data_IF_565613345496
#
_entry.id   IF_565613345496
#
_cell.length_a   1.000
_cell.length_b   1.000
_cell.length_c   1.000
_cell.angle_alpha   90.00
_cell.angle_beta   90.00
_cell.angle_gamma   90.00
#
_symmetry.space_group_name_H-M   'P 1'
#
loop_
_entity.id
_entity.type
_entity.pdbx_description
1 polymer ?
#
# COMPACT_ATOMS: atom_id res chain seq x y z
N UNK A 1 -5.05 -14.26 -6.40
CA UNK A 1 -6.23 -15.32 -7.05
C UNK A 1 -5.33 -15.24 -8.68
N UNK A 2 -6.26 -16.00 -9.17
CA UNK A 2 -5.33 -15.99 -10.78
C UNK A 2 -5.77 -14.85 -11.45
N UNK A 3 -4.58 -14.21 -12.49
CA UNK A 3 -4.81 -12.78 -12.42
C UNK A 3 -4.51 -11.63 -11.34
N UNK A 4 -3.94 -12.08 -10.26
CA UNK A 4 -4.42 -10.72 -9.30
C UNK A 4 -5.18 -10.35 -8.70
N UNK A 5 -5.22 -9.36 -8.57
CA UNK A 5 -6.15 -8.47 -7.17
C UNK A 5 -7.75 -8.39 -8.49
N UNK A 6 -7.19 -7.48 -9.27
CA UNK A 6 -7.95 -7.08 -10.56
C UNK A 6 -8.92 -7.82 -10.78
N UNK A 7 -8.53 -9.61 -10.82
CA UNK A 7 -9.75 -10.62 -10.74
C UNK A 7 -10.69 -10.75 -9.82
N UNK A 8 -10.48 -9.89 -8.88
CA UNK A 8 -11.35 -10.42 -7.65
C UNK A 8 -12.24 -8.89 -7.85
N UNK A 9 -11.71 -7.74 -8.51
CA UNK A 9 -12.64 -6.55 -8.20
C UNK A 9 -13.26 -6.69 -9.13
N UNK A 10 -12.60 -7.44 -10.38
CA UNK A 10 -14.07 -7.72 -12.04
C UNK A 10 -14.83 -8.41 -11.77
N UNK A 11 -14.61 -9.43 -10.51
CA UNK A 11 -15.65 -10.50 -10.43
C UNK A 11 -16.81 -9.85 -9.79
N UNK A 12 -15.99 -9.03 -8.36
CA UNK A 12 -17.38 -8.37 -7.66
C UNK A 12 -18.17 -7.01 -8.27
N UNK A 13 -17.37 -6.19 -9.01
CA UNK A 13 -18.34 -5.74 -10.24
C UNK A 13 -19.46 -5.93 -11.57
N UNK A 14 -18.67 -7.13 -11.77
CA UNK A 14 -19.52 -8.43 -12.75
C UNK A 14 -21.05 -8.66 -12.15
N UNK A 15 -20.74 -9.20 -10.81
CA UNK A 15 -21.62 -9.42 -9.66
C UNK A 15 -22.71 -8.50 -9.35
N UNK A 16 -21.66 -7.27 -8.91
CA UNK A 16 -22.66 -5.71 -8.56
C UNK A 16 -23.97 -5.33 -9.78
N UNK A 17 -23.26 -5.36 -11.28
CA UNK A 17 -23.85 -5.42 -12.26
C UNK A 17 -24.97 -6.31 -13.02
N UNK A 18 -24.97 -7.59 -12.28
CA UNK A 18 -26.18 -8.49 -12.79
C UNK A 18 -27.51 -8.31 -11.58
N UNK A 19 -27.20 -7.34 -10.65
CA UNK A 19 -28.17 -6.98 -9.28
C UNK A 19 -28.55 -5.75 -10.03
N UNK A 20 -28.44 -4.87 -11.01
CA UNK A 20 -28.98 -4.32 -11.30
C UNK A 20 -28.13 -3.11 -10.48
N UNK A 21 -26.89 -3.03 -10.19
CA UNK A 21 -26.50 -2.04 -9.22
C UNK A 21 -25.19 -1.61 -10.90
N UNK A 22 -25.02 -0.19 -10.78
CA UNK A 22 -24.10 0.71 -12.16
C UNK A 22 -22.67 0.80 -11.26
N UNK A 23 -21.41 1.07 -12.36
CA UNK A 23 -20.36 1.35 -11.41
C UNK A 23 -19.85 2.74 -12.61
N UNK A 24 -19.85 3.73 -12.29
CA UNK A 24 -19.09 5.43 -12.94
C UNK A 24 -17.34 5.02 -12.43
N UNK A 25 -16.50 5.12 -13.42
CA UNK A 25 -15.61 5.24 -13.33
C UNK A 25 -15.07 7.12 -14.43
N UNK A 26 -14.10 7.07 -13.75
CA UNK A 26 -13.10 8.58 -14.28
C UNK A 26 -14.12 9.87 -13.51
N UNK A 27 -14.99 9.74 -12.99
CA UNK A 27 -15.53 11.10 -12.10
C UNK A 27 -14.90 11.16 -10.58
N UNK A 28 -14.45 12.40 -10.62
CA UNK A 28 -13.72 12.95 -9.68
C UNK A 28 -15.52 13.56 -8.79
N UNK A 29 -15.67 13.29 -7.42
CA UNK A 29 -16.89 14.15 -6.44
C UNK A 29 -16.05 14.84 -5.69
N UNK A 30 -16.75 16.22 -5.73
CA UNK A 30 -15.80 17.05 -4.71
C UNK A 30 -16.91 17.37 -3.79
N UNK A 31 -17.80 17.61 -4.13
CA UNK A 31 -19.65 18.14 -3.19
C UNK A 31 -20.34 16.58 -2.99
N UNK A 32 -21.31 16.51 -2.50
CA UNK A 32 -22.13 15.40 -2.49
C UNK A 32 -23.25 15.90 -3.47
N UNK A 33 -24.00 17.24 -3.63
CA UNK A 33 -24.87 17.51 -4.35
C UNK A 33 -24.27 17.36 -6.03
N UNK A 34 -23.10 16.74 -6.21
CA UNK A 34 -22.84 16.26 -7.54
C UNK A 34 -23.12 14.90 -7.72
N UNK A 35 -24.15 14.08 -6.80
CA UNK A 35 -24.78 12.86 -6.55
C UNK A 35 -25.94 13.27 -6.89
N UNK A 36 -26.73 11.93 -7.58
CA UNK A 36 -28.26 11.52 -7.65
C UNK A 36 -28.60 11.95 -6.04
N UNK A 37 -30.01 11.91 -5.62
CA UNK A 37 -30.78 11.87 -4.81
C UNK A 37 -30.75 10.40 -4.26
N UNK A 38 -30.59 9.84 -3.29
CA UNK A 38 -30.45 8.44 -2.80
C UNK A 38 -30.85 8.44 -1.22
N UNK A 39 -31.35 7.43 -0.82
CA UNK A 39 -31.61 7.00 0.51
C UNK A 39 -30.70 7.15 1.75
N UNK A 40 -29.21 7.05 0.92
CA UNK A 40 -28.05 6.50 2.01
C UNK A 40 -26.93 7.07 0.81
N UNK A 41 -25.90 7.49 1.16
CA UNK A 41 -24.65 7.57 0.71
C UNK A 41 -23.46 6.44 1.49
N UNK A 42 -22.56 6.25 1.06
CA UNK A 42 -21.67 5.07 1.77
C UNK A 42 -20.04 5.68 1.17
N UNK A 43 -19.56 6.09 2.34
CA UNK A 43 -18.39 6.73 1.65
C UNK A 43 -17.25 5.94 2.05
N UNK A 44 -16.08 5.11 0.63
CA UNK A 44 -15.23 4.18 1.18
C UNK A 44 -13.90 5.30 0.50
N UNK A 45 -13.07 6.45 1.09
CA UNK A 45 -12.46 7.57 1.06
C UNK A 45 -12.37 7.79 2.69
N UNK A 46 -10.89 8.35 2.25
CA UNK A 46 -10.05 8.82 3.81
C UNK A 46 -11.37 10.07 4.46
N UNK A 47 -11.39 9.97 5.74
CA UNK A 47 -11.85 10.80 6.90
C UNK A 47 -12.55 12.27 6.83
N UNK A 48 -11.24 13.05 5.62
CA UNK A 48 -11.14 13.68 5.42
C UNK A 48 -11.69 14.55 3.99
N UNK A 49 -11.92 13.45 3.14
CA UNK A 49 -12.30 13.93 1.90
C UNK A 49 -13.65 13.39 1.98
N UNK A 50 -14.34 12.86 2.76
CA UNK A 50 -15.68 12.49 3.48
C UNK A 50 -16.09 13.56 3.89
N UNK A 51 -15.72 14.47 4.54
CA UNK A 51 -15.66 15.74 5.34
C UNK A 51 -15.87 16.70 4.70
N UNK A 52 -14.81 16.74 3.29
CA UNK A 52 -15.30 17.38 2.56
C UNK A 52 -16.56 17.68 1.70
N UNK A 53 -16.60 16.42 1.03
CA UNK A 53 -18.01 15.73 0.08
C UNK A 53 -18.87 16.21 0.74
N UNK A 54 -19.06 15.77 1.90
CA UNK A 54 -20.73 15.48 2.54
C UNK A 54 -20.74 17.01 3.11
N UNK A 55 -19.70 17.75 3.22
CA UNK A 55 -20.07 19.40 3.52
C UNK A 55 -20.89 19.39 4.64
N UNK A 56 -21.81 20.73 4.54
CA UNK A 56 -23.05 20.74 5.73
C UNK A 56 -23.79 19.87 5.96
N UNK A 57 -23.82 18.77 4.77
CA UNK A 57 -24.65 17.89 5.29
C UNK A 57 -24.67 17.01 6.59
N UNK A 58 -23.29 17.12 7.30
CA UNK A 58 -22.55 16.85 8.44
C UNK A 58 -22.52 17.44 9.34
N UNK A 59 -22.54 17.41 10.79
CA UNK A 59 -23.37 18.35 11.84
C UNK A 59 -21.54 18.53 11.93
N UNK A 60 -21.16 20.23 12.27
CA UNK A 60 -19.95 20.84 12.65
C UNK A 60 -18.90 19.71 13.20
N UNK A 61 -19.57 19.51 14.49
CA UNK A 61 -18.72 18.82 15.69
C UNK A 61 -18.80 17.11 14.97
N UNK A 62 -18.93 16.87 14.28
CA UNK A 62 -18.71 15.28 13.60
C UNK A 62 -17.48 15.93 12.67
N UNK A 63 -17.64 17.08 11.77
CA UNK A 63 -17.04 17.22 10.43
C UNK A 63 -15.33 17.51 11.44
N UNK A 64 -15.47 18.11 12.04
CA UNK A 64 -14.02 18.90 12.90
C UNK A 64 -13.90 17.25 13.56
N UNK A 65 -14.55 16.20 14.43
CA UNK A 65 -13.52 14.99 14.61
C UNK A 65 -13.09 14.55 13.25
N UNK A 66 -13.73 14.27 12.40
CA UNK A 66 -13.05 13.38 10.82
C UNK A 66 -11.49 14.25 10.62
N UNK A 67 -11.98 15.61 10.77
CA UNK A 67 -10.36 16.02 9.89
C UNK A 67 -9.38 16.37 11.54
N UNK A 68 -9.50 15.56 12.47
CA UNK A 68 -8.67 15.39 13.42
C UNK A 68 -8.20 14.00 13.62
N UNK A 69 -8.71 12.76 12.53
CA UNK A 69 -8.19 11.82 12.25
C UNK A 69 -6.58 11.84 11.90
N UNK A 70 -5.35 11.26 12.89
CA UNK A 70 -4.38 11.49 12.76
C UNK A 70 -3.82 9.97 11.82
N UNK A 71 -3.01 10.60 10.67
CA UNK A 71 -2.50 9.57 9.72
C UNK A 71 -1.27 8.61 10.12
N UNK A 72 -0.93 7.48 9.60
CA UNK A 72 0.28 6.76 9.96
C UNK A 72 1.53 6.97 9.08
N UNK A 73 2.21 6.46 9.50
CA UNK A 73 3.73 6.39 8.49
C UNK A 73 3.28 6.26 6.92
N UNK A 74 4.28 6.93 6.05
CA UNK A 74 3.91 6.29 4.72
C UNK A 74 4.85 5.28 4.92
N UNK A 75 4.97 4.99 3.46
CA UNK A 75 5.77 3.67 2.46
C UNK A 75 6.50 4.53 0.82
N UNK A 76 7.75 3.98 1.42
CA UNK A 76 8.13 3.45 0.25
C UNK A 76 7.97 2.28 -0.58
N UNK A 77 7.84 2.11 -2.07
CA UNK A 77 7.35 0.74 -2.51
C UNK A 77 8.19 0.76 -4.06
N UNK A 78 8.98 -0.68 -4.02
CA UNK A 78 9.58 -0.67 -5.46
C UNK A 78 8.93 -2.18 -6.00
N UNK A 79 8.53 -2.02 -7.55
CA UNK A 79 8.26 -3.53 -8.09
C UNK A 79 9.38 -3.75 -8.93
N UNK A 80 9.52 -4.73 -8.75
CA UNK A 80 10.65 -4.86 -9.75
C UNK A 80 10.11 -6.47 -10.84
N UNK A 81 11.14 -6.09 -12.36
CA UNK A 81 10.94 -7.40 -12.92
C UNK A 81 12.37 -8.39 -12.63
N UNK A 82 11.72 -9.16 -12.48
CA UNK A 82 13.25 -10.17 -12.47
C UNK A 82 13.36 -11.47 -13.51
N UNK A 83 14.94 -11.34 -13.72
CA UNK A 83 15.23 -13.01 -14.39
C UNK A 83 14.89 -14.19 -14.13
N UNK A 84 14.96 -14.03 -12.87
CA UNK A 84 15.11 -15.36 -12.02
C UNK A 84 14.35 -15.26 -10.43
N UNK A 85 13.72 -16.41 -10.06
CA UNK A 85 13.25 -15.68 -8.69
C UNK A 85 14.57 -15.77 -7.62
N UNK A 86 14.11 -14.73 -6.69
CA UNK A 86 14.63 -14.34 -5.61
C UNK A 86 15.44 -15.43 -4.90
N UNK A 87 16.86 -15.41 -4.85
CA UNK A 87 17.46 -16.40 -4.80
C UNK A 87 17.88 -16.35 -2.93
N UNK A 88 16.32 -16.91 -2.52
CA UNK A 88 16.63 -16.70 -0.68
C UNK A 88 17.49 -18.00 -0.17
N UNK A 89 18.49 -17.64 0.87
CA UNK A 89 18.93 -18.96 1.37
C UNK A 89 18.34 -19.83 2.18
N UNK A 90 17.47 -19.38 2.98
CA UNK A 90 16.29 -20.23 2.96
C UNK A 90 15.12 -21.00 2.25
N UNK A 91 15.30 -22.20 1.66
CA UNK A 91 14.21 -22.88 0.85
C UNK A 91 12.43 -22.61 1.36
N UNK A 92 12.71 -22.04 2.53
CA UNK A 92 11.23 -22.05 2.61
C UNK A 92 10.76 -20.53 2.02
N UNK A 93 11.13 -19.42 2.17
CA UNK A 93 10.74 -18.38 1.53
C UNK A 93 11.00 -18.67 0.14
N UNK A 94 11.94 -19.70 -0.24
CA UNK A 94 11.40 -19.58 -2.13
C UNK A 94 9.97 -19.87 -2.39
N UNK A 95 9.28 -20.46 -1.47
CA UNK A 95 7.78 -21.51 -1.74
C UNK A 95 6.78 -20.17 -1.40
N UNK A 96 7.12 -19.09 -0.19
CA UNK A 96 6.24 -18.14 0.27
C UNK A 96 5.90 -17.08 -0.47
N UNK A 97 4.35 -17.06 -0.83
CA UNK A 97 4.37 -15.72 -1.70
C UNK A 97 4.62 -14.42 -0.85
N UNK A 98 4.88 -14.15 0.63
CA UNK A 98 5.51 -13.34 0.76
C UNK A 98 6.51 -13.84 1.68
N UNK A 99 7.09 -12.83 2.00
CA UNK A 99 8.28 -12.73 3.03
C UNK A 99 8.80 -11.44 3.39
N UNK A 100 8.88 -11.39 4.71
CA UNK A 100 8.81 -10.20 5.63
C UNK A 100 10.99 -10.09 6.15
N UNK A 101 10.96 -9.06 6.01
CA UNK A 101 12.97 -8.96 6.60
C UNK A 101 13.21 -8.08 6.93
N UNK A 102 14.08 -8.25 8.30
CA UNK A 102 13.90 -7.54 9.38
C UNK A 102 15.46 -7.68 10.16
N UNK A 103 15.91 -8.82 10.29
CA UNK A 103 16.65 -9.38 10.90
C UNK A 103 16.66 -9.28 12.22
N UNK A 104 17.19 -9.09 13.15
CA UNK A 104 16.38 -8.97 14.78
C UNK A 104 15.70 -8.63 15.17
N UNK A 105 14.83 -9.19 16.41
CA UNK A 105 13.57 -8.51 16.98
C UNK A 105 13.55 -7.10 17.57
N UNK A 106 15.06 -6.74 17.94
CA UNK A 106 15.66 -5.45 17.95
C UNK A 106 15.90 -4.68 16.95
N UNK A 107 16.22 -5.02 15.75
CA UNK A 107 16.39 -4.13 14.19
C UNK A 107 15.09 -3.94 14.07
N UNK A 108 14.17 -4.89 13.87
CA UNK A 108 12.61 -4.52 13.57
C UNK A 108 11.88 -3.38 14.67
N UNK A 109 12.06 -3.83 15.66
CA UNK A 109 11.65 -2.35 16.62
C UNK A 109 11.88 -1.39 16.36
N UNK A 110 13.49 -1.10 16.20
CA UNK A 110 14.18 -0.21 15.85
C UNK A 110 13.53 0.56 14.55
N UNK A 111 13.58 0.15 13.64
CA UNK A 111 12.85 0.65 12.29
C UNK A 111 11.66 1.22 12.22
N UNK A 112 11.11 0.22 13.02
CA UNK A 112 9.13 0.71 12.85
C UNK A 112 8.86 1.90 14.08
N UNK A 113 10.29 1.88 15.08
CA UNK A 113 10.07 3.11 15.73
C UNK A 113 10.71 4.61 15.27
N UNK A 114 11.40 4.43 14.62
CA UNK A 114 12.45 5.46 13.96
C UNK A 114 11.71 6.52 12.67
N UNK A 115 10.71 5.87 12.35
CA UNK A 115 9.74 6.30 11.25
C UNK A 115 8.81 7.32 11.65
N UNK A 116 8.39 6.70 13.46
CA UNK A 116 7.57 7.72 13.84
C UNK A 116 8.52 9.20 14.73
N UNK A 117 9.66 8.65 14.47
CA UNK A 117 10.53 9.95 14.89
C UNK A 117 10.87 10.79 13.84
N UNK A 118 10.36 10.47 12.48
CA UNK A 118 11.07 10.91 11.50
C UNK A 118 12.46 10.87 10.69
N UNK A 119 12.89 9.71 11.24
CA UNK A 119 14.16 8.94 10.80
C UNK A 119 13.89 8.05 9.87
N UNK A 120 14.50 8.06 8.69
CA UNK A 120 14.62 6.69 7.96
C UNK A 120 15.83 5.90 8.18
N UNK A 121 15.52 4.70 8.45
CA UNK A 121 15.94 3.49 9.22
C UNK A 121 17.07 2.72 8.39
N UNK A 122 18.43 2.71 8.23
CA UNK A 122 19.26 2.39 7.56
C UNK A 122 19.30 0.24 7.28
N UNK A 123 18.59 0.00 8.77
CA UNK A 123 18.24 -1.05 7.93
C UNK A 123 16.96 -1.74 8.26
N UNK A 124 15.97 -1.14 7.07
CA UNK A 124 14.41 -1.08 7.32
C UNK A 124 13.72 -2.60 7.59
N UNK A 125 12.81 -2.79 7.94
CA UNK A 125 11.66 -3.98 8.05
C UNK A 125 11.19 -3.87 7.00
N UNK A 126 11.08 -4.86 6.25
CA UNK A 126 10.71 -4.89 4.29
C UNK A 126 9.81 -5.58 4.37
N UNK A 127 8.41 -5.66 3.61
CA UNK A 127 7.44 -6.45 3.55
C UNK A 127 7.72 -7.15 2.06
N UNK A 128 7.97 -8.49 2.00
CA UNK A 128 8.57 -8.16 0.49
C UNK A 128 7.08 -9.41 -0.60
N UNK A 129 6.66 -9.59 -1.28
CA UNK A 129 6.02 -10.69 -2.28
C UNK A 129 6.40 -10.85 -3.48
N UNK A 130 6.06 -12.50 -4.02
CA UNK A 130 6.45 -13.34 -4.99
C UNK A 130 4.82 -13.28 -5.80
N UNK A 131 4.48 -12.54 -6.43
CA UNK A 131 3.14 -13.29 -7.14
C UNK A 131 3.26 -13.97 -7.55
N UNK A 132 4.35 -14.57 -8.52
CA UNK A 132 5.05 -15.37 -9.73
C UNK A 132 4.76 -16.76 -8.61
N UNK A 133 4.95 -16.77 -7.22
CA UNK A 133 5.39 -18.19 -6.99
C UNK A 133 4.02 -18.70 -6.84
N UNK A 134 2.99 -17.76 -6.50
CA UNK A 134 0.91 -18.55 -6.68
C UNK A 134 0.63 -18.28 -7.80
N UNK A 135 0.76 -17.92 -8.81
CA UNK A 135 0.48 -17.69 -10.35
C UNK A 135 0.99 -17.15 -11.30
N UNK A 136 1.87 -18.43 -11.60
CA UNK A 136 2.77 -17.72 -12.71
C UNK A 136 2.97 -17.22 -13.73
N UNK A 137 1.61 -17.09 -14.31
CA UNK A 137 0.87 -15.82 -15.40
C UNK A 137 1.32 -14.58 -15.50
N UNK A 138 1.56 -14.16 -13.94
CA UNK A 138 1.42 -12.79 -13.76
C UNK A 138 3.37 -12.12 -14.27
N UNK A 139 3.88 -13.00 -15.02
CA UNK A 139 5.20 -12.38 -15.82
C UNK A 139 5.24 -13.43 -17.02
N UNK A 140 5.96 -12.70 -18.04
CA UNK A 140 6.32 -13.83 -19.39
C UNK A 140 6.74 -14.90 -18.71
N UNK A 141 6.92 -16.39 -19.63
CA UNK A 141 7.79 -17.47 -19.18
C UNK A 141 9.55 -17.15 -19.12
N UNK A 142 9.37 -17.99 -17.76
CA UNK A 142 11.04 -17.73 -17.24
C UNK A 142 11.51 -16.77 -16.76
N UNK A 143 10.64 -15.48 -16.70
CA UNK A 143 10.69 -13.96 -15.41
C UNK A 143 9.66 -14.37 -14.58
N UNK A 144 10.28 -13.28 -13.24
CA UNK A 144 9.16 -12.84 -12.00
C UNK A 144 8.86 -12.02 -11.72
N UNK A 145 8.28 -11.39 -11.51
CA UNK A 145 7.96 -10.54 -10.55
C UNK A 145 7.83 -10.44 -9.21
N UNK A 146 8.42 -9.35 -8.63
CA UNK A 146 8.79 -9.51 -7.09
C UNK A 146 8.75 -7.78 -6.38
N UNK A 147 7.78 -7.77 -5.48
CA UNK A 147 7.81 -6.22 -4.76
C UNK A 147 8.00 -6.35 -3.85
N UNK A 148 8.45 -5.00 -3.27
CA UNK A 148 8.81 -4.62 -1.90
C UNK A 148 9.00 -3.30 -1.44
N UNK A 149 8.36 -2.97 0.15
CA UNK A 149 7.76 -1.63 0.47
C UNK A 149 8.63 -1.87 1.96
N UNK A 150 9.08 -0.67 2.48
CA UNK A 150 9.37 0.04 3.95
C UNK A 150 8.49 0.69 4.34
N UNK A 151 8.48 0.68 5.60
CA UNK A 151 7.87 2.23 6.11
C UNK A 151 8.86 2.92 6.19
N UNK A 152 7.91 4.41 5.99
CA UNK A 152 9.09 5.80 6.25
C UNK A 152 8.52 6.73 7.12
N UNK A 153 8.80 8.04 7.55
CA UNK A 153 8.17 9.23 7.59
C UNK A 153 6.99 9.02 7.16
N UNK A 154 6.09 9.84 7.52
CA UNK A 154 4.62 10.59 6.63
C UNK A 154 5.54 11.24 5.47
N UNK A 155 4.41 11.79 4.61
CA UNK A 155 5.12 12.52 3.55
C UNK A 155 6.62 12.41 3.17
N UNK A 156 7.64 11.28 3.07
CA UNK A 156 8.63 11.42 2.73
C UNK A 156 8.76 10.74 0.75
N UNK A 157 10.00 11.54 0.98
CA UNK A 157 10.05 11.30 -0.64
C UNK A 157 11.83 10.92 -1.05
N UNK A 158 12.08 10.44 -0.17
CA UNK A 158 13.19 9.78 -0.01
C UNK A 158 13.21 8.79 -0.69
N UNK A 159 14.42 8.49 -1.99
CA UNK A 159 14.43 7.11 -2.35
C UNK A 159 15.14 6.19 -1.17
N UNK A 160 14.22 5.10 -0.91
CA UNK A 160 14.90 4.05 -0.42
C UNK A 160 15.26 2.76 -1.07
N UNK A 161 15.59 2.70 -2.26
CA UNK A 161 16.09 1.66 -3.17
C UNK A 161 17.01 1.03 -3.09
N UNK A 162 18.09 1.53 -2.72
CA UNK A 162 19.84 1.16 -1.72
C UNK A 162 19.40 0.58 -0.05
N UNK A 163 18.96 1.10 0.55
CA UNK A 163 18.43 0.79 1.61
C UNK A 163 17.69 -0.57 1.33
N UNK A 164 16.68 -1.16 0.67
CA UNK A 164 15.53 -1.94 0.40
C UNK A 164 16.43 -3.12 -0.09
N UNK A 165 17.08 -2.81 -1.05
CA UNK A 165 18.12 -3.87 -1.72
C UNK A 165 18.79 -4.63 -0.82
N UNK A 166 19.87 -3.47 -0.25
CA UNK A 166 20.67 -3.79 0.91
C UNK A 166 20.00 -4.89 2.02
N UNK A 167 18.64 -4.64 2.39
CA UNK A 167 18.36 -5.69 2.91
C UNK A 167 17.79 -7.11 2.54
N UNK A 168 17.31 -7.15 1.65
CA UNK A 168 16.65 -8.38 1.25
C UNK A 168 18.44 -9.02 0.51
N UNK A 169 19.24 -8.48 0.02
CA UNK A 169 20.45 -8.94 -0.45
C UNK A 169 21.07 -9.64 0.89
N UNK A 170 20.90 -9.11 2.20
CA UNK A 170 21.31 -10.21 3.28
C UNK A 170 20.71 -11.58 3.92
N UNK A 171 19.76 -12.00 2.61
CA UNK A 171 18.85 -13.17 3.50
C UNK A 171 18.56 -13.60 1.76
N UNK A 172 19.10 -12.97 0.65
CA UNK A 172 18.84 -13.03 -0.97
C UNK A 172 20.04 -13.00 -1.50
N UNK A 173 20.97 -13.37 -1.11
CA UNK A 173 22.74 -13.16 -2.29
C UNK A 173 22.73 -13.19 -3.47
N UNK A 174 22.75 -12.32 -4.17
CA UNK A 174 22.67 -12.29 -6.00
C UNK A 174 21.19 -12.04 -6.16
N UNK A 175 20.43 -11.27 -5.78
CA UNK A 175 19.05 -10.78 -5.90
C UNK A 175 19.27 -9.61 -6.69
N UNK A 176 19.74 -8.70 -6.26
CA UNK A 176 20.15 -7.51 -7.52
C UNK A 176 21.04 -7.90 -8.69
N UNK A 177 21.25 -8.87 -9.16
CA UNK A 177 22.21 -9.53 -10.05
C UNK A 177 20.83 -9.94 -11.17
N UNK A 178 19.37 -10.56 -10.49
CA UNK A 178 18.06 -10.70 -11.47
C UNK A 178 17.65 -9.88 -11.15
N UNK A 179 17.87 -8.44 -11.27
CA UNK A 179 16.67 -7.55 -11.45
C UNK A 179 16.83 -6.76 -13.27
N UNK A 180 15.72 -6.66 -13.85
CA UNK A 180 15.94 -6.76 -15.05
C UNK A 180 15.58 -5.18 -14.76
N UNK A 181 14.65 -4.89 -14.26
CA UNK A 181 14.03 -3.39 -14.34
C UNK A 181 13.43 -3.36 -12.87
N UNK A 182 13.11 -1.71 -12.43
CA UNK A 182 12.62 -1.56 -10.90
C UNK A 182 11.37 -0.30 -11.55
N UNK A 183 10.40 -0.15 -10.86
CA UNK A 183 9.51 1.01 -10.33
C UNK A 183 9.09 1.11 -8.90
N UNK A 184 9.63 2.62 -8.71
CA UNK A 184 9.79 3.19 -7.85
C UNK A 184 8.60 4.15 -7.28
N UNK A 185 7.62 4.07 -6.05
CA UNK A 185 6.71 4.67 -5.30
C UNK A 185 6.89 5.49 -3.91
N UNK A 186 7.17 6.69 -4.08
CA UNK A 186 7.43 7.32 -3.11
C UNK A 186 5.95 7.91 -2.40
N UNK A 187 5.91 8.60 -0.88
CA UNK A 187 4.57 8.81 -0.50
C UNK A 187 3.83 9.78 -1.36
N UNK A 188 4.35 10.66 -2.45
CA UNK A 188 3.68 12.08 -3.09
C UNK A 188 3.09 11.19 -4.20
N UNK A 189 4.16 10.04 -4.20
CA UNK A 189 3.41 9.12 -6.11
C UNK A 189 2.10 8.21 -5.47
N UNK A 190 2.35 8.05 -4.33
CA UNK A 190 1.00 7.34 -3.55
C UNK A 190 -0.26 8.02 -3.29
N UNK A 191 0.11 9.39 -3.02
CA UNK A 191 -1.08 10.44 -2.92
C UNK A 191 -1.67 10.39 -4.18
N UNK A 192 -0.88 11.16 -4.81
CA UNK A 192 -1.70 11.37 -6.34
C UNK A 192 -2.28 10.21 -7.05
N UNK A 193 -1.20 8.72 -6.91
CA UNK A 193 -2.02 7.54 -7.59
C UNK A 193 -3.50 7.28 -6.82
N UNK A 194 -3.49 7.81 -5.48
CA UNK A 194 -4.82 7.91 -4.56
C UNK A 194 -5.19 8.73 -3.68
N UNK A 195 -5.45 9.69 -3.39
CA UNK A 195 -5.52 11.02 -2.62
C UNK A 195 -6.51 10.56 -1.36
N UNK A 196 -7.07 9.24 -1.16
CA UNK A 196 -7.43 8.75 -0.07
C UNK A 196 -5.67 7.98 0.76
N UNK A 197 -4.46 8.03 0.29
CA UNK A 197 -3.49 7.35 0.67
C UNK A 197 -2.48 8.68 1.38
N UNK A 198 -3.00 9.53 2.10
CA UNK A 198 -2.78 10.70 2.65
C UNK A 198 -1.07 10.64 3.50
N UNK A 199 -0.44 11.05 3.15
CA UNK A 199 1.28 11.03 3.34
C UNK A 199 1.83 9.79 3.27
N UNK A 200 0.75 9.50 1.77
CA UNK A 200 1.80 7.57 2.05
C UNK A 200 1.02 6.35 2.67
N UNK A 201 0.05 7.04 3.59
CA UNK A 201 -0.20 5.71 4.70
C UNK A 201 -1.31 5.16 3.59
N UNK A 202 -0.88 3.93 3.46
CA UNK A 202 -1.85 2.94 3.02
C UNK A 202 -2.97 2.00 4.07
N UNK A 203 -2.44 2.35 5.41
CA UNK A 203 -3.72 1.90 6.23
C UNK A 203 -5.30 2.54 6.34
N UNK A 204 -4.87 4.00 6.21
CA UNK A 204 -5.91 5.15 6.55
C UNK A 204 -6.13 5.64 7.75
N UNK A 205 -5.22 5.31 8.48
CA UNK A 205 -4.56 6.19 9.63
C UNK A 205 -4.22 5.22 10.92
N UNK A 206 -3.86 6.46 11.79
CA UNK A 206 -3.15 5.30 13.29
C UNK A 206 -4.11 4.51 13.78
N UNK A 207 -3.87 3.01 13.91
CA UNK A 207 -3.88 2.35 14.79
C UNK A 207 -3.82 2.45 16.11
N UNK A 208 -3.93 3.80 16.52
CA UNK A 208 -3.77 3.95 18.32
C UNK A 208 -5.41 3.42 18.80
N UNK A 209 -5.39 3.02 20.56
CA UNK A 209 -6.64 2.67 20.93
C UNK A 209 -7.29 3.95 21.03
N UNK A 210 -6.73 5.20 21.32
CA UNK A 210 -8.12 6.22 21.72
C UNK A 210 -8.26 6.45 19.61
N UNK A 211 -7.62 6.55 19.01
CA UNK A 211 -8.03 6.68 17.64
C UNK A 211 -9.41 5.78 16.93
N UNK A 212 -8.93 4.04 17.30
CA UNK A 212 -9.90 3.51 17.08
C UNK A 212 -11.58 3.68 18.27
N UNK A 213 -11.27 4.29 19.09
CA UNK A 213 -12.77 4.26 19.83
C UNK A 213 -13.17 5.76 20.39
N UNK A 214 -12.91 6.69 19.13
CA UNK A 214 -13.49 8.18 18.94
C UNK A 214 -14.24 8.45 17.34
#
# INVERSE_FOLDING_TARGET
AKGGSQAITDAMVSHLRKLGGEVETGRWVGAIDELPAASSYVFDTSTSAMARIAGDRLPDVFRKKLNRLRHGPGIFKIDYALSDPVPWTNSDCRRAGTVHVGGSLDEIVRSEREMWEGIHSDEPFVLTSQPTVSDPSRAPEGKHVFWAYCHVPAGSELDRTEAIERQVERFAPGFRDCVLERNTMNCADYEAYNPNLIGGDIVGGVTDWRQLLT
#
